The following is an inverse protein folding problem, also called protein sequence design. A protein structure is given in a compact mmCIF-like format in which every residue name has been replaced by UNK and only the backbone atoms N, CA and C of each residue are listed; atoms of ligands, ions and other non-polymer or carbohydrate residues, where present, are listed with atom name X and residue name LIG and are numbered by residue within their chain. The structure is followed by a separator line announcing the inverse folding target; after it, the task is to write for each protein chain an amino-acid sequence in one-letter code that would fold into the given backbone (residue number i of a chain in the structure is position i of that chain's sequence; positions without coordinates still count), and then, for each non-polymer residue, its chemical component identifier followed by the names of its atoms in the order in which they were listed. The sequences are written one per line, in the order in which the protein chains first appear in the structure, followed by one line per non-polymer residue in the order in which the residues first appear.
data_IF_012795521207
#
_entry.id   IF_012795521207
#
_cell.length_a   1.000
_cell.length_b   1.000
_cell.length_c   1.000
_cell.angle_alpha   90.00
_cell.angle_beta   90.00
_cell.angle_gamma   90.00
#
_symmetry.space_group_name_H-M   'P 1'
#
loop_
_entity.id
_entity.type
_entity.pdbx_description
1 polymer ?
#
# COMPACT_ATOMS: atom_id res chain seq x y z
N UNK A 1 -7.82 -10.78 56.73
CA UNK A 1 -7.32 -10.44 55.50
C UNK A 1 -9.08 -9.74 55.03
N UNK A 2 -8.57 -8.14 54.71
CA UNK A 2 -8.88 -7.42 54.47
C UNK A 2 -9.27 -6.70 52.81
N UNK A 3 -10.68 -6.82 51.98
CA UNK A 3 -10.71 -7.07 51.16
C UNK A 3 -10.83 -5.71 50.81
N UNK A 4 -9.97 -4.76 50.28
CA UNK A 4 -10.55 -3.46 49.77
C UNK A 4 -11.16 -3.77 48.63
N UNK A 5 -12.80 -3.30 48.88
CA UNK A 5 -13.62 -3.44 47.59
C UNK A 5 -13.03 -1.47 46.67
N UNK A 6 -12.39 -2.15 45.46
CA UNK A 6 -11.74 -1.16 44.62
C UNK A 6 -10.16 -0.96 43.92
N UNK A 7 -9.88 -2.18 43.87
CA UNK A 7 -8.83 -2.67 43.41
C UNK A 7 -9.13 -3.49 41.75
N UNK A 8 -10.30 -2.59 41.08
CA UNK A 8 -10.80 -3.52 40.10
C UNK A 8 -9.75 -2.85 39.12
N UNK A 9 -8.53 -3.83 38.37
CA UNK A 9 -8.36 -3.22 36.97
C UNK A 9 -9.52 -2.33 36.02
N UNK A 10 -10.31 -2.16 36.10
CA UNK A 10 -11.48 -0.94 35.32
C UNK A 10 -10.96 0.05 36.06
N UNK A 11 -10.10 0.78 37.07
CA UNK A 11 -9.77 2.01 37.20
C UNK A 11 -8.87 2.64 36.53
N UNK A 12 -7.66 1.85 36.48
CA UNK A 12 -6.64 2.02 35.51
C UNK A 12 -7.24 1.99 34.31
N UNK A 13 -7.57 1.16 33.30
CA UNK A 13 -8.19 1.60 32.17
C UNK A 13 -8.69 2.72 31.88
N UNK A 14 -9.56 3.25 33.27
CA UNK A 14 -9.81 5.14 32.83
C UNK A 14 -8.84 5.79 32.29
N UNK A 15 -7.51 5.71 33.45
CA UNK A 15 -6.50 6.54 32.80
C UNK A 15 -5.33 6.74 31.45
N UNK A 16 -5.95 5.64 30.60
CA UNK A 16 -5.36 5.14 29.35
C UNK A 16 -6.15 5.75 28.51
N UNK A 17 -7.32 6.94 28.67
CA UNK A 17 -8.40 7.27 27.61
C UNK A 17 -6.98 9.36 27.34
N UNK A 18 -5.42 9.22 27.63
CA UNK A 18 -4.83 10.03 27.22
C UNK A 18 -3.67 9.28 26.20
N UNK A 19 -3.60 8.51 25.60
CA UNK A 19 -2.47 8.01 25.14
C UNK A 19 -2.62 8.86 23.96
N UNK A 20 -2.19 9.85 23.50
CA UNK A 20 -2.39 10.09 22.20
C UNK A 20 -2.56 8.83 20.99
N UNK A 21 -3.34 9.58 20.30
CA UNK A 21 -3.36 8.11 19.33
C UNK A 21 -1.91 8.54 18.37
N UNK A 22 -1.62 7.49 18.51
CA UNK A 22 -0.26 6.86 17.85
C UNK A 22 -0.24 7.39 16.26
N UNK A 23 -0.01 9.19 16.05
CA UNK A 23 -0.35 9.09 14.96
C UNK A 23 0.88 8.20 14.57
N UNK A 24 0.25 7.29 13.13
CA UNK A 24 0.84 6.35 12.43
C UNK A 24 2.05 7.54 11.54
N UNK A 25 3.74 7.23 12.13
CA UNK A 25 4.23 7.93 11.56
C UNK A 25 4.73 7.68 10.08
N UNK A 26 4.37 6.57 9.48
CA UNK A 26 4.53 6.27 8.21
C UNK A 26 3.20 6.68 7.28
N UNK A 27 3.13 7.85 6.61
CA UNK A 27 2.82 8.89 5.58
C UNK A 27 2.00 7.30 4.56
N UNK A 28 0.73 7.80 4.28
CA UNK A 28 -0.07 7.00 3.08
C UNK A 28 1.38 6.91 1.92
N UNK A 29 1.85 7.13 1.34
CA UNK A 29 3.38 7.05 0.20
C UNK A 29 4.16 6.23 0.98
N UNK A 30 4.56 6.19 1.72
CA UNK A 30 5.53 5.17 2.91
C UNK A 30 4.90 3.47 2.65
N UNK A 31 3.43 3.46 3.12
CA UNK A 31 3.09 2.42 3.07
C UNK A 31 2.41 1.82 1.58
N UNK A 32 2.25 2.92 0.96
CA UNK A 32 1.73 2.00 -0.84
C UNK A 32 3.14 1.30 -1.30
N UNK A 33 4.80 2.28 -0.65
CA UNK A 33 5.57 1.84 -0.94
C UNK A 33 5.62 0.21 -0.20
N UNK A 34 5.63 0.43 0.79
CA UNK A 34 6.37 -0.87 2.03
C UNK A 34 5.11 -1.80 1.13
N UNK A 35 4.11 -1.89 0.93
CA UNK A 35 3.08 -2.83 0.39
C UNK A 35 3.36 -3.17 -1.40
N UNK A 36 4.05 -2.52 -1.96
CA UNK A 36 4.85 -2.34 -3.41
C UNK A 36 5.87 -3.89 -3.30
N UNK A 37 7.09 -2.89 -2.16
CA UNK A 37 8.08 -3.60 -1.77
C UNK A 37 7.30 -5.31 -1.83
N UNK A 38 6.44 -5.38 -0.35
CA UNK A 38 5.92 -6.71 -0.36
C UNK A 38 5.74 -7.78 -1.71
N UNK A 39 4.65 -6.84 -2.12
CA UNK A 39 4.00 -7.87 -3.30
C UNK A 39 5.38 -8.36 -4.40
N UNK A 40 6.09 -7.31 -4.61
CA UNK A 40 7.40 -7.32 -5.08
C UNK A 40 8.20 -8.87 -5.22
N UNK A 41 8.73 -9.01 -3.71
CA UNK A 41 8.98 -9.85 -3.09
C UNK A 41 8.30 -11.18 -2.99
N UNK A 42 6.69 -11.42 -3.16
CA UNK A 42 5.76 -12.12 -2.83
C UNK A 42 5.98 -13.40 -4.25
N UNK A 43 5.68 -12.05 -5.70
CA UNK A 43 5.37 -12.14 -6.35
C UNK A 43 7.13 -12.89 -7.33
N UNK A 44 7.74 -12.57 -6.69
CA UNK A 44 9.56 -13.29 -7.26
C UNK A 44 9.63 -14.90 -6.14
N UNK A 45 9.25 -14.96 -4.92
CA UNK A 45 8.65 -15.91 -4.10
C UNK A 45 8.02 -16.79 -4.67
N UNK A 46 6.72 -16.87 -5.41
CA UNK A 46 5.65 -17.58 -6.11
C UNK A 46 6.56 -17.74 -6.98
N UNK A 47 6.91 -16.93 -8.45
CA UNK A 47 7.74 -17.89 -9.44
C UNK A 47 8.67 -18.40 -9.14
N UNK A 48 9.88 -18.42 -8.23
CA UNK A 48 10.45 -19.43 -7.48
C UNK A 48 10.00 -20.91 -7.10
N UNK A 49 8.73 -20.67 -6.16
CA UNK A 49 8.71 -21.74 -5.47
C UNK A 49 7.61 -22.76 -6.78
N UNK A 50 7.30 -22.24 -7.68
CA UNK A 50 6.54 -22.62 -8.90
C UNK A 50 7.80 -23.34 -9.87
N UNK A 51 8.44 -22.83 -10.07
CA UNK A 51 9.71 -23.08 -10.96
C UNK A 51 10.44 -24.35 -10.13
N UNK A 52 10.98 -24.24 -8.95
CA UNK A 52 11.30 -25.25 -7.89
C UNK A 52 10.37 -26.74 -7.79
N UNK A 53 8.77 -26.32 -7.93
CA UNK A 53 8.16 -27.39 -7.80
C UNK A 53 7.69 -28.32 -9.63
N UNK A 54 7.93 -27.76 -10.53
CA UNK A 54 6.87 -27.98 -11.43
C UNK A 54 7.76 -27.28 -12.90
N UNK A 55 8.72 -27.26 -12.85
CA UNK A 55 10.21 -26.89 -13.53
C UNK A 55 9.83 -26.06 -14.76
N UNK A 56 10.52 -25.41 -15.64
CA UNK A 56 10.28 -24.37 -16.58
C UNK A 56 9.79 -24.50 -17.67
N UNK A 57 8.56 -25.64 -17.40
CA UNK A 57 8.23 -25.91 -18.73
C UNK A 57 6.72 -25.46 -19.19
N UNK A 58 6.08 -24.93 -18.18
CA UNK A 58 4.65 -24.73 -18.13
C UNK A 58 4.20 -23.01 -17.87
N UNK A 59 4.25 -22.32 -19.26
CA UNK A 59 4.03 -20.37 -18.83
C UNK A 59 2.61 -20.60 -18.58
N UNK A 60 2.15 -21.50 -18.94
CA UNK A 60 -0.14 -21.07 -19.02
C UNK A 60 -0.10 -21.21 -17.64
N UNK A 61 0.09 -22.65 -16.65
CA UNK A 61 -0.04 -22.62 -15.34
C UNK A 61 1.12 -21.87 -14.53
N UNK A 62 1.97 -21.26 -14.81
CA UNK A 62 2.98 -20.32 -14.05
C UNK A 62 1.84 -19.14 -14.08
N UNK A 63 0.97 -19.01 -15.59
CA UNK A 63 0.63 -17.97 -15.56
C UNK A 63 -0.55 -17.50 -14.58
N UNK A 64 -1.34 -18.52 -14.45
CA UNK A 64 -2.82 -18.87 -14.04
C UNK A 64 -2.56 -18.82 -12.12
N UNK A 65 -1.20 -19.51 -11.89
CA UNK A 65 -0.81 -19.49 -10.38
C UNK A 65 -0.33 -18.55 -9.92
N UNK A 66 0.58 -17.46 -11.10
CA UNK A 66 0.47 -16.09 -9.93
C UNK A 66 -1.05 -15.00 -10.63
N UNK A 67 -1.85 -15.34 -11.34
CA UNK A 67 -3.16 -14.70 -11.17
C UNK A 67 -3.57 -14.81 -9.79
N UNK A 68 -3.69 -15.65 -9.49
CA UNK A 68 -4.29 -16.44 -8.37
C UNK A 68 -3.54 -15.80 -6.92
N UNK A 69 -2.17 -16.09 -6.85
CA UNK A 69 -1.29 -15.08 -5.92
C UNK A 69 -1.43 -13.32 -6.01
N UNK A 70 -2.42 -13.16 -7.04
CA UNK A 70 -2.03 -11.60 -7.25
C UNK A 70 -3.32 -11.25 -6.56
N UNK A 71 -4.18 -11.90 -6.18
CA UNK A 71 -5.55 -11.83 -5.63
C UNK A 71 -5.59 -11.28 -4.27
N UNK A 72 -4.06 -11.92 -3.74
CA UNK A 72 -4.19 -11.63 -2.45
C UNK A 72 -2.91 -10.95 -2.00
N UNK A 73 -2.65 -10.07 -3.12
CA UNK A 73 -1.70 -8.67 -2.50
C UNK A 73 -2.15 -7.64 -1.95
N UNK A 74 -1.55 -7.24 -0.94
CA UNK A 74 -1.74 -5.87 -0.40
C UNK A 74 -1.78 -4.84 -0.87
N UNK A 75 -2.63 -3.55 0.10
CA UNK A 75 -2.84 -2.68 -1.21
C UNK A 75 -2.12 -1.64 -1.33
N UNK A 76 -1.09 -1.87 -2.87
CA UNK A 76 -0.05 -1.12 -3.37
C UNK A 76 -0.27 0.14 -4.49
N UNK A 77 0.35 1.46 -4.03
CA UNK A 77 -0.10 1.98 -5.95
C UNK A 77 0.36 1.28 -6.90
N UNK A 78 -0.41 1.31 -7.87
CA UNK A 78 -0.20 0.41 -9.13
C UNK A 78 0.46 1.57 -10.26
N UNK A 79 1.38 0.79 -11.11
CA UNK A 79 2.00 1.76 -12.44
C UNK A 79 1.00 2.68 -12.87
N UNK A 80 -0.77 2.38 -13.12
CA UNK A 80 -1.69 3.73 -13.45
C UNK A 80 -1.76 5.16 -12.00
N UNK A 81 -1.05 4.60 -11.05
CA UNK A 81 -1.71 5.50 -9.52
C UNK A 81 -0.05 6.28 -9.71
N UNK A 82 0.87 5.66 -9.99
CA UNK A 82 2.41 6.18 -9.71
C UNK A 82 2.16 7.19 -11.23
N UNK A 83 1.91 6.79 -12.27
CA UNK A 83 1.92 7.73 -13.92
C UNK A 83 0.91 8.80 -13.18
N UNK A 84 -0.37 8.61 -12.99
CA UNK A 84 -1.03 9.78 -12.49
C UNK A 84 -0.80 10.90 -11.34
N UNK A 85 -0.22 10.10 -10.84
CA UNK A 85 0.15 11.24 -9.78
C UNK A 85 1.63 11.95 -10.31
N UNK A 86 2.21 11.33 -11.06
CA UNK A 86 3.15 12.18 -11.87
C UNK A 86 2.64 12.99 -12.68
N UNK A 87 1.99 13.07 -13.44
CA UNK A 87 1.22 13.76 -13.92
C UNK A 87 1.07 14.86 -13.62
N UNK A 88 0.44 14.60 -12.60
CA UNK A 88 -0.90 15.94 -11.57
C UNK A 88 0.63 16.65 -10.94
N UNK A 89 1.45 16.51 -10.62
CA UNK A 89 2.57 17.02 -9.67
C UNK A 89 2.99 17.91 -10.76
N UNK A 90 3.54 17.45 -12.17
CA UNK A 90 3.80 17.82 -13.44
C UNK A 90 2.99 19.06 -13.78
N UNK A 91 1.63 18.99 -13.84
CA UNK A 91 0.91 19.77 -14.46
C UNK A 91 0.61 20.98 -12.90
N UNK A 92 0.77 20.35 -11.94
CA UNK A 92 1.07 21.63 -10.82
C UNK A 92 2.16 22.48 -10.58
N UNK A 93 3.26 21.64 -10.83
CA UNK A 93 4.48 22.43 -11.16
C UNK A 93 4.19 24.07 -12.50
N UNK A 94 4.09 23.08 -13.49
CA UNK A 94 3.67 23.89 -14.48
C UNK A 94 2.55 25.36 -13.96
N UNK A 95 1.54 24.96 -13.58
CA UNK A 95 0.67 25.98 -13.10
C UNK A 95 1.50 26.93 -12.23
N UNK A 96 2.20 26.55 -11.20
CA UNK A 96 3.21 27.69 -10.48
C UNK A 96 4.08 28.07 -11.76
N UNK A 97 4.71 27.77 -12.25
CA UNK A 97 5.39 28.28 -12.84
C UNK A 97 4.96 29.34 -13.87
N UNK A 98 3.68 29.39 -14.47
CA UNK A 98 3.45 29.74 -15.44
C UNK A 98 2.08 31.16 -14.53
N UNK A 99 1.95 30.87 -13.38
CA UNK A 99 0.84 31.68 -12.73
C UNK A 99 -0.08 31.56 -13.23
N UNK A 100 -0.94 30.49 -13.63
CA UNK A 100 -2.44 30.49 -14.49
C UNK A 100 -2.36 28.61 -14.03
N UNK A 101 -4.00 29.16 -14.09
CA UNK A 101 -4.87 27.92 -13.40
C UNK A 101 -5.24 26.99 -14.83
N UNK A 102 -3.90 25.75 -14.66
CA UNK A 102 -4.16 24.60 -15.26
C UNK A 102 -5.24 23.40 -15.04
N UNK A 103 -5.95 23.32 -15.89
CA UNK A 103 -7.41 22.37 -15.71
C UNK A 103 -6.53 21.04 -16.32
N UNK A 104 -7.19 20.27 -15.67
CA UNK A 104 -6.81 18.41 -15.85
C UNK A 104 -7.17 17.66 -17.29
N UNK A 105 -6.73 17.96 -18.23
CA UNK A 105 -7.62 17.15 -19.30
C UNK A 105 -7.51 15.30 -18.85
N UNK A 106 -8.61 14.71 -19.19
CA UNK A 106 -8.79 13.05 -19.43
C UNK A 106 -7.56 12.93 -20.42
N UNK A 107 -7.38 13.10 -21.34
CA UNK A 107 -5.92 12.58 -22.20
C UNK A 107 -4.49 12.56 -21.59
N UNK A 108 -4.33 13.24 -20.64
CA UNK A 108 -2.90 13.04 -20.21
C UNK A 108 -2.83 11.72 -19.02
N UNK A 109 -3.88 11.29 -18.52
CA UNK A 109 -4.28 10.17 -17.62
C UNK A 109 -4.55 8.78 -18.59
N UNK A 110 -4.31 8.99 -20.17
CA UNK A 110 -4.21 7.78 -20.76
C UNK A 110 -2.88 7.25 -21.01
N UNK A 111 -2.85 6.07 -20.72
CA UNK A 111 -1.70 4.92 -21.19
C UNK A 111 -2.13 4.73 -22.49
N UNK A 112 -1.30 4.78 -23.54
CA UNK A 112 -1.31 3.84 -24.72
C UNK A 112 -1.45 2.63 -24.73
#
# INVERSE_FOLDING_TARGET
IALKAGATKQAEQTKKGTAADIVDEKSALQYSLENFLINSHNHGAGVKDFLETYGEGDAQALNEFLREQAKNREPAAGIQDGYESTVAAIKANEAILKGERIVFSKEWFAVA
#
